data_IF_098736239354
#
_entry.id   IF_098736239354
#
_cell.length_a   1.000
_cell.length_b   1.000
_cell.length_c   1.000
_cell.angle_alpha   90.00
_cell.angle_beta   90.00
_cell.angle_gamma   90.00
#
_symmetry.space_group_name_H-M   'P 1'
#
loop_
_entity.id
_entity.type
_entity.pdbx_description
1 polymer ?
#
# COMPACT_ATOMS: atom_id res chain seq x y z
N UNK A 1 13.02 42.13 -38.02
CA UNK A 1 13.94 41.89 -38.41
C UNK A 1 14.61 41.50 -36.91
N UNK A 2 15.39 40.58 -36.34
CA UNK A 2 16.20 39.73 -35.77
C UNK A 2 16.86 38.55 -35.69
N UNK A 3 18.01 38.36 -35.55
CA UNK A 3 19.04 37.23 -35.72
C UNK A 3 18.79 35.71 -34.83
N UNK A 4 19.18 34.79 -35.82
CA UNK A 4 19.99 33.27 -36.29
C UNK A 4 20.52 33.12 -34.41
N UNK A 5 20.82 31.89 -34.16
CA UNK A 5 21.14 31.09 -34.75
C UNK A 5 21.05 29.56 -34.18
N UNK A 6 21.43 28.23 -35.06
CA UNK A 6 21.05 27.32 -34.91
C UNK A 6 22.08 26.38 -33.98
N UNK A 7 21.87 25.29 -33.07
CA UNK A 7 23.37 24.49 -33.14
C UNK A 7 23.39 23.24 -33.95
N UNK A 8 24.62 22.91 -34.15
CA UNK A 8 24.94 21.95 -34.77
C UNK A 8 25.17 21.03 -33.67
N UNK A 9 24.73 19.70 -33.87
CA UNK A 9 25.00 18.37 -33.41
C UNK A 9 26.63 17.96 -34.08
N UNK A 10 27.38 17.47 -33.18
CA UNK A 10 28.80 17.04 -33.75
C UNK A 10 28.62 15.79 -33.45
N UNK A 11 28.76 14.78 -34.20
CA UNK A 11 29.34 13.14 -34.14
C UNK A 11 30.57 13.05 -34.23
N UNK A 12 30.88 12.16 -33.17
CA UNK A 12 32.15 11.67 -32.64
C UNK A 12 31.75 10.05 -33.38
N UNK A 13 32.85 9.62 -34.61
CA UNK A 13 33.37 8.17 -35.21
C UNK A 13 34.03 7.40 -34.07
N UNK A 14 33.81 6.28 -33.62
CA UNK A 14 34.30 5.29 -33.71
C UNK A 14 35.87 5.10 -33.87
N UNK A 15 36.95 4.86 -33.18
CA UNK A 15 38.37 4.62 -33.57
C UNK A 15 38.50 3.64 -32.34
N UNK A 16 39.21 2.53 -32.90
CA UNK A 16 38.93 1.15 -32.26
C UNK A 16 40.73 0.99 -32.08
N UNK A 17 41.33 0.93 -30.65
CA UNK A 17 42.64 0.42 -30.28
C UNK A 17 42.37 -0.69 -28.81
N UNK A 18 43.06 -1.67 -28.67
CA UNK A 18 43.80 -1.70 -27.94
C UNK A 18 43.32 -2.69 -26.93
N UNK A 19 43.25 -3.74 -26.58
CA UNK A 19 43.23 -4.44 -25.20
C UNK A 19 44.54 -4.53 -24.28
N UNK A 20 44.38 -3.57 -23.17
CA UNK A 20 45.74 -4.40 -21.99
C UNK A 20 45.17 -4.62 -20.91
N UNK A 21 45.02 -5.53 -20.31
CA UNK A 21 44.42 -5.95 -18.91
C UNK A 21 45.32 -4.77 -17.76
N UNK A 22 44.15 -4.79 -16.84
CA UNK A 22 44.38 -4.18 -15.30
C UNK A 22 43.16 -4.04 -14.63
N UNK A 23 42.85 -5.07 -14.06
CA UNK A 23 42.00 -5.23 -12.78
C UNK A 23 41.95 -4.17 -11.78
N UNK A 24 41.14 -3.44 -12.14
CA UNK A 24 41.26 -2.30 -10.53
C UNK A 24 40.51 -3.66 -9.50
N UNK A 25 41.76 -3.68 -8.45
CA UNK A 25 41.46 -3.79 -7.31
C UNK A 25 40.46 -2.64 -6.88
N UNK A 26 39.99 -2.75 -6.24
CA UNK A 26 38.90 -2.54 -4.61
C UNK A 26 39.30 -0.58 -5.07
N UNK A 27 38.19 -0.25 -5.77
CA UNK A 27 38.59 1.18 -5.80
C UNK A 27 36.72 1.40 -4.25
N UNK A 28 36.95 2.11 -3.13
CA UNK A 28 36.42 2.31 -2.18
C UNK A 28 35.33 3.10 -2.92
N UNK A 29 34.22 3.06 -2.05
CA UNK A 29 33.55 3.89 -2.45
C UNK A 29 33.43 5.65 -2.55
N UNK A 30 33.41 6.31 -3.32
CA UNK A 30 33.08 7.63 -3.90
C UNK A 30 32.73 8.43 -3.04
N UNK A 31 33.16 9.85 -2.91
CA UNK A 31 32.30 10.54 -1.72
C UNK A 31 30.89 10.96 -2.08
N UNK A 32 30.30 10.49 -3.10
CA UNK A 32 28.98 10.26 -3.61
C UNK A 32 28.25 9.99 -3.58
N UNK A 33 28.67 8.29 -3.84
CA UNK A 33 28.32 6.77 -3.25
C UNK A 33 28.07 6.92 -2.14
N UNK A 34 29.08 7.91 -0.78
CA UNK A 34 28.74 7.24 0.31
C UNK A 34 27.68 8.36 0.85
N UNK A 35 27.05 9.47 0.01
CA UNK A 35 26.26 9.92 0.64
C UNK A 35 24.67 9.32 0.03
N UNK A 36 24.90 8.76 -1.33
CA UNK A 36 23.55 7.78 -1.80
C UNK A 36 23.12 6.64 -0.88
N UNK A 37 24.74 6.09 -0.48
CA UNK A 37 24.12 5.05 0.82
C UNK A 37 23.76 5.43 1.64
N UNK A 38 23.99 6.69 2.46
CA UNK A 38 23.60 7.16 3.51
C UNK A 38 21.92 7.21 3.60
N UNK A 39 21.78 8.37 2.56
CA UNK A 39 20.53 8.85 2.27
C UNK A 39 19.13 7.21 1.85
N UNK A 40 19.76 6.25 1.58
CA UNK A 40 18.88 5.01 1.21
C UNK A 40 18.78 4.35 2.41
N UNK A 41 19.79 4.49 3.74
CA UNK A 41 19.28 4.25 4.93
C UNK A 41 18.60 4.78 5.44
N UNK A 42 18.90 6.07 5.27
CA UNK A 42 17.52 6.93 6.08
C UNK A 42 15.96 6.59 5.76
N UNK A 43 15.99 6.31 4.31
CA UNK A 43 14.96 6.12 3.62
C UNK A 43 14.51 4.66 4.35
N UNK A 44 14.78 3.87 4.27
CA UNK A 44 14.98 2.25 5.09
C UNK A 44 14.65 2.33 5.92
N UNK A 45 15.22 3.28 7.03
CA UNK A 45 14.70 3.52 8.51
C UNK A 45 13.36 4.48 8.85
N UNK A 46 12.92 5.12 7.55
CA UNK A 46 11.72 5.75 7.67
C UNK A 46 10.61 4.77 7.26
N UNK A 47 10.89 3.86 6.62
CA UNK A 47 10.00 2.78 6.08
C UNK A 47 9.32 3.25 4.31
N UNK A 48 10.45 3.94 3.51
CA UNK A 48 10.45 4.51 2.49
C UNK A 48 11.12 3.86 1.69
N UNK A 49 11.94 3.33 1.54
CA UNK A 49 12.57 2.25 0.73
C UNK A 49 11.98 2.16 -0.43
N UNK A 50 10.98 1.73 -1.02
CA UNK A 50 9.98 2.37 -2.65
C UNK A 50 11.08 3.28 -3.22
N UNK A 51 11.27 4.27 -2.76
CA UNK A 51 11.79 5.57 -3.73
C UNK A 51 12.86 5.11 -4.16
N UNK A 52 13.98 4.01 -3.40
CA UNK A 52 15.69 3.79 -3.97
C UNK A 52 15.12 2.65 -4.87
N UNK A 53 14.23 1.64 -5.01
CA UNK A 53 13.79 0.58 -5.94
C UNK A 53 13.04 0.97 -7.07
N UNK A 54 12.30 2.19 -7.23
CA UNK A 54 11.61 2.96 -8.44
C UNK A 54 12.70 3.07 -9.48
N UNK A 55 12.55 2.48 -10.79
CA UNK A 55 13.37 2.56 -12.46
C UNK A 55 14.11 4.19 -12.51
N UNK A 56 12.79 4.91 -12.55
CA UNK A 56 13.75 6.51 -12.37
C UNK A 56 15.01 6.50 -11.52
N UNK A 57 14.92 5.75 -10.21
CA UNK A 57 16.29 6.00 -9.33
C UNK A 57 17.21 5.24 -9.68
N UNK A 58 17.47 4.28 -11.00
CA UNK A 58 17.96 3.15 -11.36
C UNK A 58 19.01 3.97 -12.10
N UNK A 59 18.93 5.06 -12.40
CA UNK A 59 20.29 5.79 -12.86
C UNK A 59 21.32 6.53 -12.31
N UNK A 60 20.83 6.57 -10.77
CA UNK A 60 21.96 7.43 -9.75
C UNK A 60 21.80 6.48 -8.43
N UNK A 61 21.29 5.31 -8.55
CA UNK A 61 21.10 4.51 -6.72
C UNK A 61 21.97 3.26 -7.79
N UNK A 62 23.40 2.46 -7.66
CA UNK A 62 23.54 1.37 -7.93
C UNK A 62 22.97 -0.26 -7.54
N UNK A 63 22.74 -1.34 -7.78
CA UNK A 63 22.56 -2.44 -7.33
C UNK A 63 22.76 -2.77 -5.96
N UNK A 64 24.26 -2.59 -5.92
CA UNK A 64 24.48 -2.69 -4.69
C UNK A 64 24.04 -2.31 -3.37
N UNK A 65 23.74 -0.83 -3.57
CA UNK A 65 23.34 0.07 -2.67
C UNK A 65 21.57 0.07 -2.67
N UNK A 66 20.97 -0.15 -3.46
CA UNK A 66 19.58 -0.85 -3.69
C UNK A 66 19.09 -2.30 -3.40
N UNK A 67 20.13 -3.00 -2.81
CA UNK A 67 20.36 -4.47 -2.37
C UNK A 67 19.17 -4.45 -0.97
N UNK A 68 19.63 -3.04 0.41
CA UNK A 68 18.96 -3.32 1.40
C UNK A 68 17.67 -2.95 1.20
N UNK A 69 17.06 -2.34 0.12
CA UNK A 69 15.98 -1.52 0.16
C UNK A 69 14.83 -2.61 -0.36
N UNK A 70 15.60 -3.98 -1.49
CA UNK A 70 14.84 -5.16 -1.76
C UNK A 70 14.41 -5.90 -0.46
N UNK A 71 15.55 -5.92 0.45
CA UNK A 71 15.36 -6.81 1.22
C UNK A 71 14.10 -6.16 2.39
N UNK A 72 14.02 -5.26 2.88
CA UNK A 72 13.24 -4.60 3.53
C UNK A 72 11.96 -4.54 2.41
N UNK A 73 11.98 -4.66 0.95
CA UNK A 73 10.42 -4.72 0.64
C UNK A 73 9.66 -6.08 0.74
N UNK A 74 10.64 -6.98 0.69
CA UNK A 74 10.82 -8.21 1.09
C UNK A 74 9.53 -8.86 2.31
N UNK A 75 10.62 -8.13 3.19
CA UNK A 75 10.23 -8.34 4.69
C UNK A 75 8.45 -7.41 4.59
N UNK A 76 8.45 -6.58 4.30
CA UNK A 76 7.56 -5.63 4.74
C UNK A 76 6.18 -6.00 3.83
N UNK A 77 6.71 -6.48 1.98
CA UNK A 77 5.40 -6.66 1.41
C UNK A 77 5.95 -8.40 1.17
N UNK A 78 4.34 -8.48 0.15
CA UNK A 78 4.93 -10.06 -0.40
C UNK A 78 4.35 -9.64 -1.63
N UNK A 79 5.16 -10.08 -2.71
CA UNK A 79 4.89 -10.08 -3.99
C UNK A 79 3.31 -10.99 -4.38
N UNK A 80 2.38 -10.70 -5.47
CA UNK A 80 1.00 -11.13 -5.74
C UNK A 80 1.98 -10.89 -7.66
N UNK A 81 1.93 -12.20 -7.81
CA UNK A 81 2.08 -12.54 -9.22
C UNK A 81 1.16 -11.63 -10.32
N UNK A 82 1.85 -11.52 -11.49
CA UNK A 82 0.55 -11.54 -12.64
C UNK A 82 -0.46 -12.21 -12.81
N UNK A 83 -1.67 -12.33 -13.23
CA UNK A 83 -2.55 -13.78 -13.44
C UNK A 83 -4.41 -12.98 -13.43
N UNK A 84 -4.77 -13.32 -14.29
CA UNK A 84 -6.54 -13.40 -14.36
C UNK A 84 -6.87 -13.82 -13.14
N UNK A 85 -7.83 -13.19 -12.82
CA UNK A 85 -8.77 -13.36 -11.37
C UNK A 85 -10.21 -12.95 -11.91
N UNK A 86 -11.27 -14.03 -11.60
CA UNK A 86 -12.69 -13.66 -11.18
C UNK A 86 -12.76 -12.60 -9.94
N UNK A 87 -12.61 -11.18 -10.31
CA UNK A 87 -13.54 -10.17 -9.10
C UNK A 87 -14.95 -9.97 -9.55
N UNK A 88 -15.34 -9.61 -8.08
CA UNK A 88 -16.61 -9.38 -7.98
C UNK A 88 -16.13 -7.26 -7.98
N UNK A 89 -16.92 -6.81 -9.11
CA UNK A 89 -17.21 -5.38 -9.31
C UNK A 89 -17.54 -4.86 -8.80
N UNK A 90 -17.68 -3.59 -8.42
CA UNK A 90 -18.64 -2.56 -7.50
C UNK A 90 -20.14 -2.68 -8.03
N UNK A 91 -20.35 -2.88 -9.22
CA UNK A 91 -21.61 -3.14 -9.97
C UNK A 91 -22.02 -4.47 -9.45
N UNK A 92 -21.54 -5.13 -8.84
CA UNK A 92 -21.50 -7.11 -8.48
C UNK A 92 -21.75 -7.68 -9.86
N UNK A 93 -21.04 -7.13 -10.56
CA UNK A 93 -20.50 -8.19 -11.76
C UNK A 93 -19.66 -9.06 -11.83
N UNK A 94 -19.84 -9.92 -11.79
CA UNK A 94 -18.17 -11.02 -11.50
C UNK A 94 -17.37 -10.48 -13.26
N UNK A 95 -16.53 -10.12 -12.90
CA UNK A 95 -15.66 -10.07 -14.12
C UNK A 95 -14.30 -11.12 -14.02
N UNK A 96 -13.55 -10.96 -15.35
CA UNK A 96 -12.33 -12.21 -15.29
C UNK A 96 -11.18 -10.94 -15.95
N UNK A 97 -10.81 -9.95 -14.54
CA UNK A 97 -9.82 -9.08 -14.59
C UNK A 97 -8.13 -9.37 -14.73
N UNK A 98 -7.58 -9.00 -15.41
CA UNK A 98 -6.49 -8.99 -15.67
C UNK A 98 -5.49 -8.02 -14.56
N UNK A 99 -4.73 -8.57 -13.28
CA UNK A 99 -4.06 -7.90 -12.63
C UNK A 99 -2.50 -8.00 -12.66
N UNK A 100 -2.06 -7.07 -12.64
CA UNK A 100 -0.23 -7.08 -12.99
C UNK A 100 0.30 -7.67 -11.87
N UNK A 101 1.86 -7.24 -11.84
CA UNK A 101 2.51 -7.96 -10.65
C UNK A 101 2.41 -6.79 -10.06
N UNK A 102 2.58 -7.12 -8.53
CA UNK A 102 2.66 -6.10 -7.44
C UNK A 102 2.97 -6.83 -6.00
N UNK A 103 3.79 -5.45 -5.19
CA UNK A 103 3.48 -5.78 -4.08
C UNK A 103 2.65 -5.39 -2.88
N UNK A 104 1.65 -6.08 -2.28
CA UNK A 104 1.22 -5.83 -1.03
C UNK A 104 1.31 -5.80 0.19
N UNK A 105 1.57 -4.45 1.41
CA UNK A 105 1.73 -4.89 2.46
C UNK A 105 1.46 -6.04 3.18
N UNK A 106 2.44 -6.57 4.01
CA UNK A 106 2.20 -7.68 4.65
C UNK A 106 0.80 -7.61 5.78
N UNK A 107 0.87 -5.99 6.04
CA UNK A 107 0.14 -5.71 7.16
C UNK A 107 -0.65 -4.28 7.05
N UNK A 108 -1.77 -4.30 7.71
CA UNK A 108 -2.28 -2.42 7.78
C UNK A 108 -0.99 -1.87 8.22
N UNK A 109 -1.23 -0.73 7.81
CA UNK A 109 -0.19 0.26 8.49
C UNK A 109 -0.34 0.39 9.93
N UNK A 110 0.59 0.66 10.53
CA UNK A 110 0.58 0.51 11.68
C UNK A 110 0.80 2.26 12.60
N UNK A 111 0.62 2.16 13.34
CA UNK A 111 -0.02 3.62 14.87
C UNK A 111 1.72 4.48 14.75
N UNK A 112 2.64 3.10 14.81
CA UNK A 112 4.18 3.86 14.92
C UNK A 112 4.61 4.16 13.76
N UNK A 113 4.60 3.52 12.60
CA UNK A 113 4.25 3.99 11.08
C UNK A 113 4.06 5.12 10.69
N UNK A 114 2.15 5.38 11.01
CA UNK A 114 1.69 6.68 10.58
C UNK A 114 2.22 7.55 11.62
N UNK A 115 2.75 7.23 12.69
CA UNK A 115 3.25 8.49 13.55
C UNK A 115 4.68 9.04 13.07
N UNK A 116 5.33 8.14 12.39
CA UNK A 116 6.41 9.39 11.57
C UNK A 116 6.03 10.10 10.94
N UNK A 117 5.20 9.60 9.72
CA UNK A 117 4.42 10.62 8.68
C UNK A 117 3.90 11.80 9.58
N UNK A 118 3.36 11.52 10.48
CA UNK A 118 2.59 12.74 11.22
C UNK A 118 4.13 13.57 11.50
N UNK A 119 4.91 12.68 12.78
CA UNK A 119 5.92 13.83 12.84
C UNK A 119 7.00 14.30 11.96
N UNK A 120 7.07 13.95 10.46
CA UNK A 120 7.56 14.42 9.08
C UNK A 120 7.00 15.75 9.05
N UNK A 121 6.03 16.29 9.41
CA UNK A 121 5.06 17.70 8.90
C UNK A 121 4.15 17.50 8.08
N UNK A 122 3.65 15.71 7.31
CA UNK A 122 3.19 15.41 6.18
C UNK A 122 1.76 16.44 6.63
N UNK A 123 0.57 16.43 7.41
CA UNK A 123 -0.19 17.34 7.33
C UNK A 123 -0.06 18.67 6.82
N UNK A 124 1.29 19.44 7.10
CA UNK A 124 1.44 21.00 6.70
C UNK A 124 1.81 20.54 5.24
N UNK A 125 2.47 19.26 4.50
CA UNK A 125 3.05 19.65 2.90
C UNK A 125 1.99 19.33 1.82
N UNK A 126 1.36 20.60 2.03
CA UNK A 126 0.04 20.25 0.40
C UNK A 126 0.63 19.45 -0.63
N UNK A 127 1.91 19.10 -1.24
CA UNK A 127 2.42 18.86 -2.09
C UNK A 127 1.60 16.84 -1.92
N UNK A 128 1.60 16.27 -0.98
CA UNK A 128 1.05 15.22 -0.58
C UNK A 128 -0.99 15.12 -0.83
N UNK A 129 -1.39 16.14 -0.87
CA UNK A 129 -3.20 15.90 -0.64
C UNK A 129 -3.51 16.98 -1.84
N UNK A 130 -4.43 16.44 -2.63
CA UNK A 130 -5.31 17.16 -3.50
C UNK A 130 -5.54 18.28 -3.41
N UNK A 131 -6.00 19.16 -4.13
CA UNK A 131 -6.18 20.52 -4.16
C UNK A 131 -7.47 20.59 -3.34
N UNK A 132 -8.47 19.55 -3.95
CA UNK A 132 -10.31 19.61 -3.20
C UNK A 132 -10.51 19.41 -2.14
N UNK A 133 -8.97 19.18 -1.72
CA UNK A 133 -9.05 18.71 0.08
C UNK A 133 -8.78 19.86 1.11
N UNK A 134 -7.71 20.72 0.47
CA UNK A 134 -6.95 21.43 1.21
C UNK A 134 -7.64 22.53 2.33
N UNK A 135 -9.08 22.82 1.72
CA UNK A 135 -9.73 23.44 2.79
C UNK A 135 -10.82 22.48 4.58
N UNK A 136 -10.26 21.15 3.96
CA UNK A 136 -10.62 20.16 5.52
C UNK A 136 -9.53 19.91 6.28
N UNK A 137 -7.95 19.93 5.42
CA UNK A 137 -7.16 19.89 6.22
C UNK A 137 -6.62 20.40 7.67
N UNK A 138 -7.63 21.36 7.77
CA UNK A 138 -7.51 22.08 9.33
C UNK A 138 -7.90 21.10 10.43
N UNK A 139 -9.34 20.64 9.55
CA UNK A 139 -10.29 19.27 10.47
C UNK A 139 -9.52 18.21 11.17
N UNK A 140 -8.54 17.80 9.96
CA UNK A 140 -7.93 16.35 10.21
C UNK A 140 -6.98 16.42 11.40
N UNK A 141 -7.34 16.44 12.68
CA UNK A 141 -6.70 17.03 14.04
C UNK A 141 -7.23 15.57 14.60
N UNK A 142 -6.43 15.25 16.12
CA UNK A 142 -6.51 14.44 17.06
C UNK A 142 -7.52 14.89 18.07
N UNK A 143 -7.83 14.78 18.87
CA UNK A 143 -9.05 14.38 19.91
C UNK A 143 -7.95 16.27 20.99
N UNK A 144 -6.74 16.79 20.66
CA UNK A 144 -6.62 17.36 21.16
C UNK A 144 -6.09 18.66 20.41
N UNK A 145 -6.44 18.29 19.10
CA UNK A 145 -6.74 19.83 18.07
C UNK A 145 -5.16 19.53 17.44
N UNK A 146 -4.12 18.65 17.58
CA UNK A 146 -3.32 18.47 17.04
C UNK A 146 -3.23 18.02 15.68
N UNK A 147 -2.49 17.70 14.00
CA UNK A 147 -2.55 17.36 13.57
C UNK A 147 -2.48 15.64 13.56
N UNK A 148 -3.34 15.07 12.66
CA UNK A 148 -3.30 13.17 13.14
C UNK A 148 -4.72 12.73 13.40
N UNK A 149 -4.77 11.43 13.31
CA UNK A 149 -5.73 10.22 13.35
C UNK A 149 -6.59 10.99 14.76
N UNK A 150 -8.38 10.81 14.26
CA UNK A 150 -9.16 11.39 15.09
C UNK A 150 -9.51 10.52 16.60
N UNK A 151 -8.94 9.45 16.73
CA UNK A 151 -8.40 8.70 17.94
C UNK A 151 -7.45 8.95 18.85
N UNK A 152 -6.44 10.10 18.47
CA UNK A 152 -5.07 9.92 18.99
C UNK A 152 -5.60 11.24 19.46
N UNK A 153 -4.42 11.38 20.48
CA UNK A 153 -4.28 12.62 22.11
C UNK A 153 -3.03 13.35 21.55
N UNK A 154 -2.79 14.26 21.74
CA UNK A 154 -1.42 15.00 22.26
C UNK A 154 -0.25 14.24 21.14
N UNK A 155 -1.04 14.41 19.82
CA UNK A 155 0.46 14.20 18.73
C UNK A 155 0.51 12.80 18.67
N UNK A 156 0.16 11.70 19.62
CA UNK A 156 0.49 10.38 19.67
C UNK A 156 -0.95 9.29 19.80
N UNK A 157 -0.17 8.28 19.27
CA UNK A 157 -1.60 7.15 19.38
C UNK A 157 -1.39 6.41 20.91
N UNK A 158 -2.85 5.76 21.47
CA UNK A 158 -2.92 5.36 22.74
C UNK A 158 -1.69 4.33 22.71
N UNK A 159 -1.93 4.38 24.18
CA UNK A 159 -0.21 3.98 25.15
C UNK A 159 -0.59 2.09 24.68
N UNK A 160 0.13 1.63 24.38
CA UNK A 160 0.35 -0.16 24.13
C UNK A 160 -0.24 -0.42 22.74
N UNK A 161 -0.68 0.78 21.60
CA UNK A 161 -0.99 0.09 20.41
C UNK A 161 -0.20 0.57 19.00
N UNK A 162 1.32 0.80 19.27
CA UNK A 162 2.23 1.46 18.42
C UNK A 162 2.35 0.44 17.37
N UNK A 163 1.70 -1.10 17.77
CA UNK A 163 1.78 -2.24 16.47
C UNK A 163 0.49 -2.58 15.96
N UNK A 164 -0.23 -1.78 16.59
CA UNK A 164 -2.04 -1.98 16.53
C UNK A 164 -1.92 -1.03 14.84
N UNK A 165 -2.94 -1.81 14.08
CA UNK A 165 -3.33 -0.96 12.62
C UNK A 165 -4.11 0.60 13.00
N UNK A 166 -3.10 1.50 12.40
CA UNK A 166 -3.92 3.11 12.49
C UNK A 166 -5.29 3.53 11.78
N UNK A 167 -6.28 4.18 12.51
CA UNK A 167 -7.65 3.64 12.55
C UNK A 167 -8.14 5.48 12.89
N UNK A 168 -9.27 5.65 12.12
CA UNK A 168 -9.48 6.97 12.72
C UNK A 168 -8.86 8.11 11.40
N UNK A 169 -8.32 7.33 10.10
CA UNK A 169 -8.28 8.36 9.25
C UNK A 169 -8.97 7.81 8.09
N UNK A 170 -9.17 8.94 6.99
CA UNK A 170 -9.82 9.18 5.98
C UNK A 170 -9.23 8.68 4.70
N UNK A 171 -9.93 8.35 3.67
CA UNK A 171 -9.08 8.06 2.29
C UNK A 171 -8.16 8.71 2.36
N UNK A 172 -8.18 10.18 2.42
CA UNK A 172 -7.45 11.34 1.62
C UNK A 172 -5.97 11.08 2.10
N UNK A 173 -5.97 10.90 4.00
CA UNK A 173 -4.84 10.57 5.08
C UNK A 173 -4.14 9.23 4.43
N UNK A 174 -4.78 8.15 3.95
CA UNK A 174 -4.34 7.07 4.01
C UNK A 174 -3.57 6.77 2.12
N UNK A 175 -4.19 7.74 1.29
CA UNK A 175 -4.03 8.19 0.23
C UNK A 175 -2.05 9.09 0.33
N UNK A 176 -2.22 9.81 1.22
CA UNK A 176 -1.45 10.71 1.39
C UNK A 176 -0.03 9.85 2.04
N UNK A 177 -0.21 9.06 3.39
CA UNK A 177 0.44 8.33 3.64
C UNK A 177 1.49 7.25 2.38
N UNK A 178 0.42 6.72 2.13
CA UNK A 178 0.98 5.89 1.17
C UNK A 178 1.87 6.29 -0.03
N UNK A 179 1.49 8.00 -0.39
CA UNK A 179 2.43 8.32 -1.62
C UNK A 179 3.24 9.12 -0.83
N UNK A 180 3.82 8.98 0.79
CA UNK A 180 4.65 9.79 1.13
C UNK A 180 6.15 8.63 1.42
N UNK A 181 5.41 7.45 1.69
CA UNK A 181 6.33 6.14 1.06
C UNK A 181 6.47 5.48 0.48
N UNK A 182 5.82 6.41 -0.83
CA UNK A 182 6.70 6.25 -2.33
C UNK A 182 5.83 4.39 -2.87
N UNK A 183 4.52 4.34 -2.00
CA UNK A 183 3.31 3.17 -2.54
C UNK A 183 2.14 3.96 -2.75
N UNK A 184 0.78 3.72 -3.26
CA UNK A 184 -0.73 3.35 -3.10
C UNK A 184 -1.56 2.94 -2.67
N UNK A 185 -2.61 3.22 -2.23
CA UNK A 185 -3.19 2.22 -1.93
C UNK A 185 -4.07 1.13 -2.75
N UNK A 186 -4.33 -0.28 -2.41
CA UNK A 186 -4.37 -1.16 -3.20
C UNK A 186 -6.12 -0.73 -4.23
N UNK A 187 -6.16 -1.23 -5.57
CA UNK A 187 -7.09 -1.28 -5.91
C UNK A 187 -8.04 -2.55 -4.99
N UNK A 188 -9.30 -2.65 -5.66
CA UNK A 188 -10.19 -3.48 -5.35
C UNK A 188 -9.86 -5.24 -5.82
N UNK A 189 -9.37 -5.20 -7.36
CA UNK A 189 -8.97 -6.58 -7.83
C UNK A 189 -8.18 -6.71 -7.09
N UNK A 190 -6.52 -6.28 -6.89
CA UNK A 190 -5.81 -6.55 -5.93
C UNK A 190 -5.66 -6.96 -4.73
N UNK A 191 -6.16 -6.11 -4.24
CA UNK A 191 -6.75 -6.91 -2.74
C UNK A 191 -7.96 -7.88 -3.03
N UNK A 192 -8.56 -8.39 -3.52
CA UNK A 192 -9.31 -9.78 -3.85
C UNK A 192 -8.27 -10.98 -4.56
N UNK A 193 -7.57 -10.43 -5.78
CA UNK A 193 -6.61 -11.27 -5.64
C UNK A 193 -5.45 -11.78 -4.49
N UNK A 194 -5.01 -10.78 -3.77
CA UNK A 194 -4.15 -11.31 -2.79
C UNK A 194 -4.92 -12.08 -1.72
N UNK A 195 -6.24 -11.42 -1.07
CA UNK A 195 -6.77 -12.39 -0.17
C UNK A 195 -7.14 -13.94 -0.36
N UNK A 196 -7.99 -13.44 -1.57
CA UNK A 196 -8.83 -14.60 -2.33
C UNK A 196 -8.11 -15.61 -3.28
N UNK A 197 -6.76 -15.92 -2.80
CA UNK A 197 -6.03 -16.76 -3.44
C UNK A 197 -6.57 -17.96 -4.26
N UNK A 198 -6.38 -18.23 -5.40
CA UNK A 198 -7.29 -19.16 -6.27
C UNK A 198 -6.24 -20.39 -5.97
N UNK A 199 -6.93 -21.65 -4.83
CA UNK A 199 -5.83 -22.64 -4.31
C UNK A 199 -5.13 -23.39 -6.43
N UNK A 200 -5.40 -22.59 -7.32
CA UNK A 200 -5.12 -22.74 -8.30
C UNK A 200 -4.77 -21.18 -9.10
N UNK A 201 -2.93 -21.48 -9.16
CA UNK A 201 -2.62 -20.36 -10.02
C UNK A 201 -3.13 -20.01 -11.46
N UNK A 202 -3.81 -21.03 -12.01
CA UNK A 202 -4.14 -20.51 -13.08
C UNK A 202 -6.00 -20.63 -13.36
N UNK A 203 -6.21 -19.82 -13.04
CA UNK A 203 -7.87 -19.19 -12.99
C UNK A 203 -8.51 -20.19 -12.45
N UNK A 204 -10.04 -19.18 -11.66
CA UNK A 204 -11.03 -19.62 -10.47
C UNK A 204 -11.53 -18.44 -9.66
N UNK A 205 -12.62 -18.83 -9.41
CA UNK A 205 -13.35 -17.65 -8.13
C UNK A 205 -12.34 -17.39 -6.90
N UNK A 206 -12.46 -16.64 -6.27
CA UNK A 206 -11.42 -16.04 -5.27
C UNK A 206 -12.25 -16.73 -4.28
N UNK A 207 -10.92 -17.51 -3.28
CA UNK A 207 -11.99 -18.39 -1.78
C UNK A 207 -12.57 -16.92 -0.68
N UNK A 208 -13.73 -17.34 -0.45
CA UNK A 208 -14.23 -16.33 0.72
C UNK A 208 -13.53 -15.51 1.62
N UNK A 209 -12.73 -16.62 2.15
CA UNK A 209 -11.70 -16.39 2.79
C UNK A 209 -10.39 -16.41 2.49
N UNK A 210 -9.00 -15.79 3.13
CA UNK A 210 -8.06 -15.89 2.88
C UNK A 210 -7.79 -17.58 3.05
N UNK A 211 -8.28 -17.80 3.80
CA UNK A 211 -7.77 -20.12 3.97
C UNK A 211 -9.09 -20.45 3.88
N UNK A 212 -9.90 -20.16 2.67
CA UNK A 212 -10.67 -21.16 2.44
C UNK A 212 -12.63 -20.44 2.48
N UNK A 213 -13.25 -21.27 2.15
CA UNK A 213 -14.83 -20.60 2.06
C UNK A 213 -15.37 -20.92 3.44
N UNK A 214 -14.44 -21.81 4.86
CA UNK A 214 -15.26 -22.20 5.86
C UNK A 214 -14.64 -21.19 7.21
N UNK A 215 -15.61 -20.39 7.17
CA UNK A 215 -15.32 -19.35 8.46
C UNK A 215 -14.71 -19.87 9.85
N UNK A 216 -13.88 -19.38 9.72
CA UNK A 216 -13.15 -19.93 11.35
C UNK A 216 -12.40 -18.58 12.54
N UNK A 217 -12.99 -18.65 13.98
CA UNK A 217 -13.11 -17.30 14.65
C UNK A 217 -11.56 -17.24 15.25
N UNK A 218 -10.60 -18.44 15.30
CA UNK A 218 -9.63 -18.18 15.70
C UNK A 218 -8.78 -17.82 14.60
N UNK A 219 -8.85 -17.49 13.14
CA UNK A 219 -8.29 -16.97 12.47
C UNK A 219 -8.21 -15.33 12.04
N UNK A 220 -9.86 -14.69 12.32
CA UNK A 220 -9.72 -13.40 12.17
C UNK A 220 -10.16 -12.44 13.18
N UNK A 221 -10.08 -11.64 13.76
CA UNK A 221 -10.50 -10.66 14.68
C UNK A 221 -12.20 -10.23 14.07
N UNK A 222 -12.92 -10.68 14.42
CA UNK A 222 -14.48 -10.44 14.10
C UNK A 222 -15.07 -10.17 15.03
N UNK A 223 -16.22 -9.18 15.21
CA UNK A 223 -17.09 -9.89 16.57
C UNK A 223 -17.35 -10.94 17.17
N UNK A 224 -17.24 -11.99 16.21
CA UNK A 224 -17.54 -13.21 17.04
C UNK A 224 -16.33 -13.96 18.04
N UNK A 225 -15.27 -13.02 17.54
CA UNK A 225 -13.79 -13.58 18.07
C UNK A 225 -13.21 -12.84 19.77
N UNK A 226 -14.55 -12.39 20.19
CA UNK A 226 -14.64 -11.83 21.41
C UNK A 226 -13.75 -10.47 22.18
N UNK A 227 -12.74 -10.42 20.95
CA UNK A 227 -11.53 -9.29 21.07
C UNK A 227 -11.45 -7.91 21.21
N UNK A 228 -12.87 -7.83 20.79
CA UNK A 228 -13.48 -6.18 21.47
C UNK A 228 -13.11 -5.08 20.90
N UNK A 229 -11.95 -4.98 20.26
CA UNK A 229 -10.99 -4.01 19.64
C UNK A 229 -9.51 -4.94 18.45
N UNK A 230 -9.08 -3.55 17.89
CA UNK A 230 -7.59 -3.80 17.24
C UNK A 230 -6.90 -4.86 18.14
N UNK A 231 -5.94 -5.44 17.64
CA UNK A 231 -5.23 -6.71 18.00
C UNK A 231 -3.84 -5.86 17.23
N UNK A 232 -2.64 -6.12 17.46
CA UNK A 232 -1.30 -5.92 16.64
C UNK A 232 -1.74 -7.05 15.36
N UNK A 233 -0.75 -6.27 14.37
CA UNK A 233 -0.78 -6.73 12.86
C UNK A 233 -0.40 -7.91 12.65
N UNK A 234 0.67 -8.67 13.16
CA UNK A 234 1.20 -9.67 13.78
C UNK A 234 0.07 -10.93 14.09
N UNK A 235 -0.46 -10.66 14.88
CA UNK A 235 -1.66 -11.30 15.65
C UNK A 235 -2.25 -12.41 14.70
N UNK A 236 -2.88 -13.53 15.09
CA UNK A 236 -3.53 -14.23 14.16
C UNK A 236 -3.15 -15.06 13.14
N UNK A 237 -1.76 -15.39 13.06
CA UNK A 237 -1.06 -15.86 12.02
C UNK A 237 -1.97 -17.57 10.93
N UNK A 238 -2.65 -17.77 11.79
CA UNK A 238 -3.71 -19.25 11.10
C UNK A 238 -4.66 -18.34 10.43
N UNK A 239 -4.21 -17.05 10.10
CA UNK A 239 -5.04 -16.06 9.40
C UNK A 239 -4.39 -15.92 7.67
N UNK A 240 -3.33 -15.96 7.80
CA UNK A 240 -2.02 -14.97 6.77
C UNK A 240 -2.93 -16.08 5.46
N UNK A 241 -2.38 -15.19 4.07
CA UNK A 241 -2.36 -15.96 3.11
C UNK A 241 -1.43 -16.83 3.16
N UNK A 242 -1.12 -17.79 1.62
CA UNK A 242 -0.14 -18.51 1.47
C UNK A 242 1.42 -17.93 1.43
N UNK A 243 1.17 -16.53 0.61
CA UNK A 243 2.46 -15.70 0.82
C UNK A 243 2.45 -14.90 2.17
N UNK A 244 2.17 -14.97 2.96
CA UNK A 244 2.45 -14.15 4.12
C UNK A 244 1.68 -12.91 4.47
N UNK A 245 0.37 -12.36 4.11
CA UNK A 245 -0.14 -11.71 4.40
C UNK A 245 -1.21 -11.65 5.57
N UNK A 246 -1.10 -11.02 6.37
CA UNK A 246 -1.52 -11.26 7.49
C UNK A 246 -3.24 -9.85 7.74
N UNK A 247 -4.46 -10.55 8.29
CA UNK A 247 -5.04 -10.18 8.39
C UNK A 247 -5.97 -9.53 7.75
N UNK A 248 -6.35 -10.04 6.17
CA UNK A 248 -6.88 -9.68 5.09
C UNK A 248 -8.77 -9.40 5.52
N UNK A 249 -8.71 -10.69 6.86
CA UNK A 249 -10.20 -10.80 7.11
C UNK A 249 -10.22 -10.27 8.84
N UNK A 250 -10.82 -9.00 8.73
CA UNK A 250 -10.90 -8.38 10.32
C UNK A 250 -10.16 -7.29 10.43
N UNK A 251 -9.76 -7.65 11.95
CA UNK A 251 -9.48 -6.26 12.52
C UNK A 251 -9.55 -5.18 11.88
N UNK A 252 -9.34 -4.86 10.93
CA UNK A 252 -10.04 -3.11 10.68
C UNK A 252 -10.61 -3.32 9.42
N UNK A 253 -11.32 -2.36 8.79
CA UNK A 253 -11.68 -2.27 6.93
C UNK A 253 -10.24 -1.44 6.53
N UNK A 254 -10.57 -1.76 5.36
CA UNK A 254 -9.15 -1.15 4.78
C UNK A 254 -9.50 -0.13 3.46
N UNK A 255 -9.14 0.87 3.40
CA UNK A 255 -9.28 1.52 2.18
C UNK A 255 -8.10 1.56 0.96
N UNK A 256 -9.66 1.28 0.04
CA UNK A 256 -8.88 0.69 -1.32
C UNK A 256 -8.89 2.34 -1.98
N UNK A 257 -8.08 2.56 -3.33
CA UNK A 257 -7.97 3.23 -4.35
C UNK A 257 -9.44 3.02 -5.36
N UNK A 258 -9.94 2.18 -5.22
CA UNK A 258 -11.40 2.27 -6.15
C UNK A 258 -12.28 3.65 -5.70
N UNK A 259 -13.20 3.93 -6.76
CA UNK A 259 -14.22 4.73 -5.91
C UNK A 259 -15.47 3.54 -5.57
N UNK A 260 -16.73 3.74 -4.92
CA UNK A 260 -17.58 3.13 -5.07
C UNK A 260 -19.32 4.14 -5.41
N UNK A 261 -18.95 3.92 -6.69
CA UNK A 261 -20.03 4.62 -7.02
C UNK A 261 -21.39 3.77 -7.67
N UNK A 262 -21.70 2.17 -6.76
CA UNK A 262 -22.60 1.50 -7.40
C UNK A 262 -22.87 1.05 -6.12
N UNK A 263 -23.52 0.20 -5.21
CA UNK A 263 -23.71 -0.99 -4.43
C UNK A 263 -24.58 -2.03 -4.82
N UNK A 264 -24.60 -3.31 -5.42
CA UNK A 264 -25.95 -3.57 -5.54
C UNK A 264 -26.49 -4.92 -4.85
N UNK A 265 -27.88 -4.14 -5.37
CA UNK A 265 -28.99 -4.86 -3.77
C UNK A 265 -29.98 -5.59 -4.70
N UNK A 266 -30.71 -6.36 -3.86
CA UNK A 266 -31.56 -7.46 -4.67
C UNK A 266 -32.29 -7.06 -5.92
N UNK A 267 -32.51 -8.31 -6.69
CA UNK A 267 -33.36 -8.04 -7.53
C UNK A 267 -33.04 -7.35 -8.98
N UNK A 268 -31.30 -7.22 -9.05
CA UNK A 268 -30.64 -6.63 -10.08
C UNK A 268 -30.35 -4.85 -10.10
N UNK A 269 -31.67 -4.20 -8.66
CA UNK A 269 -31.65 -2.66 -8.44
C UNK A 269 -29.69 -2.21 -8.02
N UNK A 270 -29.17 -1.36 -7.85
CA UNK A 270 -28.30 -0.73 -7.38
C UNK A 270 -28.35 0.75 -6.76
N UNK A 271 -27.77 0.70 -5.66
CA UNK A 271 -27.75 1.84 -4.65
C UNK A 271 -26.29 2.46 -5.59
N UNK A 272 -26.90 3.72 -5.60
CA UNK A 272 -25.83 4.90 -6.32
C UNK A 272 -26.00 6.18 -4.84
N UNK A 273 -24.47 5.77 -4.45
CA UNK A 273 -24.44 7.14 -3.46
C UNK A 273 -24.45 8.63 -3.89
N UNK A 274 -25.11 9.31 -3.09
CA UNK A 274 -25.59 10.52 -3.22
C UNK A 274 -24.18 11.63 -2.82
N UNK A 275 -23.59 10.93 -2.04
CA UNK A 275 -21.78 11.56 -2.18
C UNK A 275 -21.08 11.13 -2.42
N UNK A 276 -19.67 11.35 -2.74
CA UNK A 276 -18.67 10.63 -3.20
C UNK A 276 -18.32 9.56 -1.74
N UNK A 277 -18.23 7.82 -2.35
CA UNK A 277 -17.19 7.37 -1.56
C UNK A 277 -16.29 6.45 -2.05
N UNK A 278 -15.55 5.89 -1.15
CA UNK A 278 -14.32 5.10 -1.17
C UNK A 278 -14.82 3.84 -1.00
N UNK A 279 -14.20 2.60 -1.76
CA UNK A 279 -14.33 1.23 -1.31
C UNK A 279 -13.49 0.66 0.05
N UNK A 280 -14.29 -0.08 0.67
CA UNK A 280 -13.67 -0.48 2.06
C UNK A 280 -13.43 -1.86 2.09
N UNK A 281 -12.80 -3.08 2.31
CA UNK A 281 -13.13 -4.36 2.63
C UNK A 281 -12.16 -5.22 3.55
N UNK A 282 -12.98 -6.31 3.93
CA UNK A 282 -12.03 -7.42 4.72
C UNK A 282 -12.52 -7.16 6.25
N UNK A 283 -13.86 -6.42 6.71
CA UNK A 283 -14.03 -6.49 7.71
C UNK A 283 -13.75 -5.97 9.06
N UNK A 284 -14.53 -6.04 10.14
CA UNK A 284 -12.77 -4.83 11.13
C UNK A 284 -13.46 -5.85 12.72
N UNK A 285 -12.72 -5.81 13.67
CA UNK A 285 -13.27 -6.55 14.92
C UNK A 285 -14.64 -6.00 15.58
N UNK A 286 -15.42 -5.54 14.76
CA UNK A 286 -16.82 -4.89 15.08
C UNK A 286 -17.82 -5.59 14.05
N UNK A 287 -17.39 -6.35 13.17
CA UNK A 287 -18.26 -6.53 12.39
C UNK A 287 -18.81 -8.23 12.40
N UNK A 288 -19.98 -7.93 12.99
CA UNK A 288 -20.77 -9.24 12.96
C UNK A 288 -21.21 -10.09 11.94
N UNK A 289 -21.66 -9.78 10.81
CA UNK A 289 -21.95 -10.74 9.71
C UNK A 289 -20.78 -10.64 8.80
N UNK A 290 -20.62 -12.49 9.14
CA UNK A 290 -19.30 -13.15 8.65
C UNK A 290 -19.41 -12.79 6.94
N UNK A 291 -20.47 -12.43 6.25
CA UNK A 291 -21.26 -12.22 4.76
C UNK A 291 -20.03 -10.98 4.72
N UNK A 292 -19.81 -10.26 5.66
CA UNK A 292 -19.41 -8.38 5.26
C UNK A 292 -18.00 -8.47 5.72
N UNK A 293 -17.05 -10.02 5.83
CA UNK A 293 -16.04 -9.99 5.53
C UNK A 293 -15.25 -10.71 5.13
N UNK A 294 -16.32 -10.87 4.08
CA UNK A 294 -15.30 -11.92 2.63
C UNK A 294 -14.45 -11.27 2.06
N UNK A 295 -13.35 -11.70 1.39
CA UNK A 295 -12.96 -11.06 0.35
C UNK A 295 -13.50 -10.54 -0.81
N UNK A 296 -14.38 -10.74 -1.46
CA UNK A 296 -15.40 -10.15 -2.62
C UNK A 296 -16.33 -9.40 -1.69
N UNK A 297 -16.45 -8.85 -0.86
CA UNK A 297 -17.58 -7.88 -0.21
C UNK A 297 -17.13 -6.48 -0.85
N UNK A 298 -18.51 -5.84 -0.77
CA UNK A 298 -18.74 -5.31 -1.66
C UNK A 298 -19.43 -3.93 -0.44
N UNK A 299 -18.57 -2.86 -0.04
CA UNK A 299 -18.93 -1.89 0.60
C UNK A 299 -18.41 -0.59 0.51
N UNK A 300 -18.58 0.41 1.37
CA UNK A 300 -18.03 1.87 0.93
C UNK A 300 -18.07 2.64 1.93
N UNK A 301 -16.92 3.73 2.47
CA UNK A 301 -17.14 4.64 3.55
C UNK A 301 -17.21 6.52 2.45
N UNK A 302 -17.52 7.67 2.70
CA UNK A 302 -17.67 8.63 2.57
C UNK A 302 -15.73 9.29 2.51
N UNK A 303 -15.41 9.57 1.91
CA UNK A 303 -13.91 9.73 1.70
C UNK A 303 -13.03 10.63 2.78
N UNK A 304 -14.52 11.10 3.25
CA UNK A 304 -13.69 12.35 4.37
C UNK A 304 -14.17 11.44 5.80
N UNK A 305 -14.49 10.26 5.77
CA UNK A 305 -15.08 10.21 6.95
C UNK A 305 -14.18 8.74 7.72
N UNK A 306 -13.88 9.87 9.23
CA UNK A 306 -12.44 9.31 10.06
C UNK A 306 -13.57 8.35 10.91
N UNK A 307 -13.45 6.69 10.74
CA UNK A 307 -14.02 5.77 11.64
C UNK A 307 -12.85 4.79 12.55
N UNK A 308 -13.34 4.49 13.37
CA UNK A 308 -12.52 4.02 14.27
C UNK A 308 -11.83 2.44 14.26
N UNK A 309 -12.85 1.62 12.98
CA UNK A 309 -12.31 0.70 12.85
C UNK A 309 -12.08 0.69 11.10
N UNK A 310 -11.94 1.43 10.69
CA UNK A 310 -10.93 2.12 9.46
C UNK A 310 -9.91 2.02 9.15
N UNK A 311 -8.42 1.40 8.74
CA UNK A 311 -7.20 1.53 8.21
C UNK A 311 -7.11 1.56 6.70
N UNK A 312 -6.11 1.29 6.53
CA UNK A 312 -5.30 0.85 5.43
C UNK A 312 -3.99 0.17 4.90
N UNK A 313 -3.45 -0.46 4.28
CA UNK A 313 -2.22 -1.07 3.51
C UNK A 313 -1.74 -0.78 2.69
N UNK A 314 -0.94 -0.23 2.36
CA UNK A 314 -0.32 0.08 0.77
C UNK A 314 0.03 -1.26 -0.03
N UNK A 315 0.05 -0.86 -1.10
CA UNK A 315 0.89 -1.56 -2.44
C UNK A 315 1.53 -0.62 -3.27
N UNK A 316 2.63 -1.31 -3.85
CA UNK A 316 3.42 -1.34 -4.66
C UNK A 316 3.41 -1.90 -6.35
N UNK A 317 3.34 -0.94 -7.49
CA UNK A 317 3.07 -1.88 -8.78
C UNK A 317 4.43 -2.28 -9.63
N UNK A 318 4.69 -3.59 -9.64
CA UNK A 318 6.12 -4.07 -9.75
C UNK A 318 6.53 -3.30 -11.08
N UNK A 319 5.86 -3.28 -11.82
CA UNK A 319 6.27 -2.82 -13.61
C UNK A 319 6.77 -0.96 -13.23
N UNK A 320 6.75 -0.74 -11.69
CA UNK A 320 7.57 0.91 -11.44
C UNK A 320 8.82 0.82 -11.09
N UNK A 321 8.86 -0.53 -10.60
CA UNK A 321 10.37 -1.06 -9.91
C UNK A 321 11.76 -1.24 -11.01
N UNK A 322 12.68 -0.95 -10.55
CA UNK A 322 13.92 -1.44 -11.08
C UNK A 322 13.61 -3.21 -10.98
N UNK A 323 14.77 -4.01 -11.72
CA UNK A 323 14.44 -5.33 -12.25
C UNK A 323 14.67 -6.37 -10.98
N UNK A 324 14.34 -6.98 -9.97
CA UNK A 324 15.22 -7.59 -8.85
C UNK A 324 16.22 -8.32 -9.17
N UNK A 325 17.38 -7.81 -8.14
CA UNK A 325 18.83 -8.56 -8.58
C UNK A 325 18.42 -10.57 -8.43
N UNK A 326 18.59 -10.91 -9.61
CA UNK A 326 18.36 -12.22 -10.05
C UNK A 326 17.21 -12.83 -9.31
N UNK A 327 15.97 -12.64 -10.39
CA UNK A 327 14.94 -13.57 -9.65
C UNK A 327 15.33 -15.06 -10.26
N UNK A 328 14.68 -15.97 -9.70
CA UNK A 328 14.63 -17.48 -9.52
C UNK A 328 14.26 -17.84 -11.03
#
# INVERSE_FOLDING_TARGET
MTRWFGWQKSSRRADSYGKSGADPMGAGPTPEGEAIGRYIDELIAEGRHAFALLRSAADYVLEDEAAPAWKALERQAALVPFGQVVVVRSDGVEALVEVPAFYLDRHAVTNREFARFVAAGCYDSLELWPRQVWPSLMQFTDRSGQPGPAGWAGGTYPLGKADHPVVGVCWYEAAAYARWVGKRLPTAAEWQKAGGWPERLGGGSCTRYPWGDLFDPARANLQPSGLGDTVPVNALPGGDTPNGIHQMTGNVWEWLEDRLDAIPCREQEVFRPWKPMRRIIGGAFDTYLLSEATCHFITGQGELDRRHNIGFRCALSADRLRDAPDGP
#
